data_IF_445758843936
#
_entry.id   IF_445758843936
#
_cell.length_a   1.000
_cell.length_b   1.000
_cell.length_c   1.000
_cell.angle_alpha   90.00
_cell.angle_beta   90.00
_cell.angle_gamma   90.00
#
_symmetry.space_group_name_H-M   'P 1'
#
loop_
_entity.id
_entity.type
_entity.pdbx_description
1 polymer ?
#
# COMPACT_ATOMS: atom_id res chain seq x y z
N UNK A 1 -10.77 -6.71 0.54
CA UNK A 1 -11.01 -8.40 0.42
C UNK A 1 -11.23 -8.22 -0.58
N UNK A 2 -12.65 -7.93 -1.24
CA UNK A 2 -12.61 -7.69 -2.53
C UNK A 2 -11.32 -7.77 -3.82
N UNK A 3 -10.28 -6.54 -3.81
CA UNK A 3 -9.43 -6.51 -4.14
C UNK A 3 -9.23 -6.33 -5.54
N UNK A 4 -10.28 -6.30 -6.36
CA UNK A 4 -10.85 -5.86 -7.92
C UNK A 4 -10.98 -4.29 -7.94
N UNK A 5 -11.37 -3.68 -6.77
CA UNK A 5 -11.89 -2.16 -7.32
C UNK A 5 -12.69 -1.59 -8.01
N UNK A 6 -13.87 -2.78 -7.68
CA UNK A 6 -15.23 -2.59 -8.77
C UNK A 6 -16.27 -3.30 -7.67
N UNK A 7 -16.15 -2.81 -6.47
CA UNK A 7 -16.98 -2.56 -5.35
C UNK A 7 -16.79 -1.60 -4.49
N UNK A 8 -17.46 -0.70 -3.90
CA UNK A 8 -17.70 -0.28 -2.39
C UNK A 8 -18.23 -0.87 -1.23
N UNK A 9 -18.09 -0.88 -0.20
CA UNK A 9 -18.47 -1.65 1.01
C UNK A 9 -17.82 -1.35 2.71
N UNK A 10 -18.71 -1.43 3.28
CA UNK A 10 -17.69 -1.34 4.72
C UNK A 10 -18.38 -2.56 5.44
N UNK A 11 -17.33 -2.38 6.71
CA UNK A 11 -18.17 -3.53 7.91
C UNK A 11 -17.77 -2.85 9.21
N UNK A 12 -18.99 -3.61 9.95
CA UNK A 12 -18.74 -3.21 11.34
C UNK A 12 -18.46 -4.12 12.44
N UNK A 13 -17.31 -4.57 12.84
CA UNK A 13 -17.38 -5.67 13.83
C UNK A 13 -16.97 -5.10 15.43
N UNK A 14 -17.81 -5.28 15.89
CA UNK A 14 -18.07 -5.04 17.61
C UNK A 14 -18.79 -5.97 18.17
N UNK A 15 -18.76 -5.80 19.75
CA UNK A 15 -19.99 -6.02 20.58
C UNK A 15 -20.89 -6.63 19.77
N UNK A 16 -22.09 -7.12 20.31
CA UNK A 16 -23.13 -7.13 20.32
C UNK A 16 -24.48 -6.02 20.32
N UNK A 17 -23.67 -5.34 21.94
CA UNK A 17 -24.72 -4.24 22.10
C UNK A 17 -24.24 -2.60 20.95
N UNK A 18 -23.27 -2.76 20.89
CA UNK A 18 -23.05 -1.74 19.87
C UNK A 18 -23.42 -1.84 18.56
N UNK A 19 -23.35 -3.20 17.81
CA UNK A 19 -23.58 -3.43 16.66
C UNK A 19 -25.61 -3.32 16.78
N UNK A 20 -26.04 -3.69 17.51
CA UNK A 20 -27.41 -3.40 17.59
C UNK A 20 -28.04 -2.33 17.88
N UNK A 21 -26.95 -1.24 18.43
CA UNK A 21 -27.44 0.25 18.61
C UNK A 21 -26.96 0.99 17.40
N UNK A 22 -25.96 0.79 16.40
CA UNK A 22 -25.54 1.35 14.94
C UNK A 22 -26.13 0.59 14.10
N UNK A 23 -27.03 -0.30 13.89
CA UNK A 23 -27.65 -0.88 12.99
C UNK A 23 -29.20 -0.21 12.67
N UNK A 24 -30.07 0.39 13.87
CA UNK A 24 -31.56 1.27 13.37
C UNK A 24 -31.10 2.73 12.67
N UNK A 25 -29.56 3.34 13.03
CA UNK A 25 -28.68 4.32 12.90
C UNK A 25 -28.31 4.51 11.34
N UNK A 26 -27.18 2.83 10.56
CA UNK A 26 -27.30 2.34 9.13
C UNK A 26 -28.48 2.33 8.59
N UNK A 27 -29.62 2.13 9.11
CA UNK A 27 -30.81 2.14 7.75
C UNK A 27 -31.46 3.33 7.76
N UNK A 28 -31.51 3.80 8.99
CA UNK A 28 -32.35 5.52 8.56
C UNK A 28 -31.45 6.12 7.33
N UNK A 29 -30.10 6.11 7.80
CA UNK A 29 -28.89 7.11 6.79
C UNK A 29 -29.01 6.03 5.41
N UNK A 30 -29.44 5.18 5.44
CA UNK A 30 -29.24 4.24 3.67
C UNK A 30 -27.83 3.91 3.23
N UNK A 31 -27.95 3.19 4.51
CA UNK A 31 -25.81 2.92 4.54
C UNK A 31 -26.67 1.11 3.79
N UNK A 32 -27.47 -0.05 4.32
CA UNK A 32 -27.23 -1.30 3.69
C UNK A 32 -27.01 -1.35 2.75
N UNK A 33 -26.42 -2.23 2.38
CA UNK A 33 -24.99 -2.64 1.35
C UNK A 33 -25.94 -2.95 0.07
N UNK A 34 -25.25 -2.59 -1.18
CA UNK A 34 -26.30 -3.04 -2.15
C UNK A 34 -26.13 -4.72 -2.34
N UNK A 35 -26.71 -4.74 -3.22
CA UNK A 35 -26.88 -6.83 -3.28
C UNK A 35 -26.23 -6.99 -4.16
N UNK A 36 -26.00 -6.30 -5.21
CA UNK A 36 -24.42 -6.40 -6.19
C UNK A 36 -23.62 -6.57 -5.87
N UNK A 37 -22.57 -5.38 -5.05
CA UNK A 37 -21.49 -5.24 -4.22
C UNK A 37 -21.31 -6.59 -3.20
N UNK A 38 -22.14 -6.79 -2.60
CA UNK A 38 -21.96 -8.16 -1.78
C UNK A 38 -21.71 -9.55 -2.30
N UNK A 39 -22.57 -9.64 -3.68
CA UNK A 39 -22.10 -10.72 -4.51
C UNK A 39 -20.22 -10.71 -4.85
N UNK A 40 -19.94 -9.25 -5.59
CA UNK A 40 -18.99 -9.08 -5.91
C UNK A 40 -17.92 -9.48 -4.83
N UNK A 41 -18.36 -8.70 -3.34
CA UNK A 41 -17.69 -8.82 -2.29
C UNK A 41 -17.06 -10.45 -2.05
N UNK A 42 -18.38 -10.97 -2.07
CA UNK A 42 -18.22 -12.64 -2.01
C UNK A 42 -17.53 -13.33 -3.11
N UNK A 43 -17.59 -13.15 -4.15
CA UNK A 43 -16.68 -13.64 -5.03
C UNK A 43 -15.51 -13.25 -4.86
N UNK A 44 -14.85 -12.60 -4.38
CA UNK A 44 -13.32 -11.23 -4.90
C UNK A 44 -13.19 -12.76 -3.18
N UNK A 45 -14.04 -12.62 -2.19
CA UNK A 45 -13.31 -13.02 -1.08
C UNK A 45 -12.62 -14.49 -1.29
N UNK A 46 -12.76 -15.35 -2.26
CA UNK A 46 -12.88 -16.94 -2.62
C UNK A 46 -11.16 -16.97 -2.98
N UNK A 47 -11.17 -15.92 -3.54
CA UNK A 47 -9.27 -15.82 -4.26
C UNK A 47 -8.58 -14.84 -3.16
N UNK A 48 -8.92 -14.78 -1.84
CA UNK A 48 -8.27 -13.60 -1.39
C UNK A 48 -6.81 -13.81 -0.88
N UNK A 49 -6.96 -15.34 -0.21
CA UNK A 49 -5.64 -15.78 0.59
C UNK A 49 -4.93 -16.02 -0.43
N UNK A 50 -4.75 -16.56 -1.48
CA UNK A 50 -4.05 -16.87 -3.14
C UNK A 50 -3.54 -15.51 -3.18
N UNK A 51 -4.03 -14.34 -3.02
CA UNK A 51 -3.97 -13.02 -3.78
C UNK A 51 -3.15 -12.31 -2.62
N UNK A 52 -3.35 -12.82 -1.20
CA UNK A 52 -2.82 -11.82 0.23
C UNK A 52 -1.38 -12.22 -0.19
N UNK A 53 -1.14 -14.01 -0.17
CA UNK A 53 0.13 -14.05 -0.13
C UNK A 53 1.40 -13.72 -1.42
N UNK A 54 0.66 -13.90 -2.66
CA UNK A 54 1.43 -13.19 -3.34
C UNK A 54 1.61 -11.67 -2.95
N UNK A 55 1.08 -10.87 -2.73
CA UNK A 55 1.00 -9.32 -2.48
C UNK A 55 2.05 -9.55 -1.61
N UNK A 56 1.94 -9.89 -0.39
CA UNK A 56 3.35 -10.04 0.43
C UNK A 56 4.19 -10.64 0.00
N UNK A 57 4.77 -12.10 -0.32
CA UNK A 57 5.98 -12.15 -0.99
C UNK A 57 6.06 -11.03 -1.89
N UNK A 58 5.60 -10.56 -3.18
CA UNK A 58 6.14 -9.63 -3.94
C UNK A 58 6.10 -7.90 -2.82
N UNK A 59 5.55 -7.99 -1.94
CA UNK A 59 6.34 -6.66 -1.52
C UNK A 59 7.08 -6.93 -0.71
N UNK A 60 7.42 -7.88 -0.09
CA UNK A 60 9.06 -8.32 0.89
C UNK A 60 10.20 -8.36 -0.35
N UNK A 61 10.25 -8.70 -1.10
CA UNK A 61 11.20 -9.03 -2.13
C UNK A 61 11.04 -7.78 -3.04
N UNK A 62 10.13 -6.58 -3.01
CA UNK A 62 10.27 -5.48 -4.02
C UNK A 62 11.26 -4.35 -2.67
N UNK A 63 10.48 -4.61 -1.89
CA UNK A 63 11.34 -4.28 -0.50
C UNK A 63 12.94 -4.34 -0.45
N UNK A 64 13.02 -5.37 -0.22
CA UNK A 64 14.42 -5.55 -0.48
C UNK A 64 15.16 -5.07 -1.15
N UNK A 65 14.81 -5.44 -2.89
CA UNK A 65 15.55 -4.62 -4.02
C UNK A 65 15.51 -2.89 -3.97
N UNK A 66 14.43 -2.63 -3.76
CA UNK A 66 14.33 -1.11 -3.04
C UNK A 66 15.36 -0.51 -2.19
N UNK A 67 16.05 -1.34 -0.83
CA UNK A 67 16.83 -0.85 0.06
C UNK A 67 18.39 -1.24 -0.80
N UNK A 68 18.15 -2.30 -1.39
CA UNK A 68 19.70 -2.12 -2.24
C UNK A 68 19.93 -1.32 -3.20
N UNK A 69 18.89 -0.62 -3.75
CA UNK A 69 18.98 0.34 -4.64
C UNK A 69 19.91 1.50 -4.18
N UNK A 70 20.81 2.27 -4.61
CA UNK A 70 21.51 3.47 -4.48
C UNK A 70 20.68 4.56 -4.30
N UNK A 71 19.72 4.46 -5.05
CA UNK A 71 19.06 6.06 -4.89
C UNK A 71 17.79 6.04 -4.16
N UNK A 72 17.73 4.97 -3.23
CA UNK A 72 16.96 5.19 -2.22
C UNK A 72 17.73 5.28 -1.04
N UNK A 73 16.62 6.32 -0.25
CA UNK A 73 17.67 6.74 1.06
C UNK A 73 16.86 5.52 2.36
N UNK A 74 15.60 5.07 2.01
CA UNK A 74 15.23 4.27 3.16
C UNK A 74 13.63 3.44 2.56
N UNK A 75 13.57 2.26 3.27
CA UNK A 75 12.50 1.62 2.99
C UNK A 75 12.18 1.43 4.13
N UNK A 76 10.40 1.19 4.73
CA UNK A 76 10.15 0.79 5.69
C UNK A 76 9.25 -0.18 5.27
N UNK A 77 9.42 -1.56 5.72
CA UNK A 77 8.65 -2.69 5.39
C UNK A 77 8.68 -3.35 6.40
N UNK A 78 8.48 -4.42 7.41
CA UNK A 78 8.61 -5.26 8.50
C UNK A 78 9.46 -6.49 8.14
N UNK A 79 9.41 -7.44 6.91
CA UNK A 79 10.53 -8.25 6.19
C UNK A 79 11.88 -7.26 6.70
N UNK A 80 12.58 -6.61 6.85
CA UNK A 80 13.52 -5.72 6.56
C UNK A 80 14.13 -5.73 7.96
N UNK A 81 15.64 -6.51 7.67
CA UNK A 81 15.89 -6.02 9.15
C UNK A 81 16.33 -4.70 9.88
N UNK A 82 17.02 -3.71 8.97
CA UNK A 82 16.73 -2.34 9.39
C UNK A 82 15.53 -1.56 9.35
N UNK A 83 14.51 -2.69 8.88
CA UNK A 83 13.14 -2.18 10.21
C UNK A 83 13.18 -1.78 11.78
N UNK A 84 12.59 -0.72 12.52
CA UNK A 84 12.91 -0.73 13.43
C UNK A 84 12.20 -1.88 14.83
N UNK A 85 11.44 -2.56 14.08
CA UNK A 85 10.05 -3.13 14.54
C UNK A 85 10.37 -4.67 14.26
N UNK A 86 11.45 -5.41 13.32
CA UNK A 86 11.34 -5.98 12.68
C UNK A 86 11.43 -7.11 13.70
N UNK A 87 12.12 -7.47 14.78
CA UNK A 87 12.44 -8.78 15.87
C UNK A 87 10.75 -8.40 16.44
N UNK A 88 9.82 -7.62 16.56
CA UNK A 88 8.71 -7.86 16.83
C UNK A 88 7.81 -8.51 15.70
N UNK A 89 7.85 -8.00 14.47
CA UNK A 89 7.35 -8.78 13.33
C UNK A 89 7.79 -9.95 13.22
N UNK A 90 8.48 -10.45 13.14
CA UNK A 90 9.08 -12.00 13.45
C UNK A 90 8.63 -12.70 14.55
N UNK A 91 8.13 -12.32 15.58
CA UNK A 91 7.36 -12.67 16.89
C UNK A 91 5.73 -12.77 16.34
N UNK A 92 5.10 -11.75 15.86
CA UNK A 92 3.63 -11.83 15.28
C UNK A 92 3.30 -12.35 14.15
N UNK A 93 4.20 -12.55 13.10
CA UNK A 93 3.53 -12.92 11.82
C UNK A 93 4.13 -14.50 11.77
N UNK A 94 3.46 -15.38 10.50
CA UNK A 94 4.20 -16.77 10.93
C UNK A 94 5.54 -16.58 9.93
N UNK A 95 6.13 -15.66 9.08
CA UNK A 95 7.12 -16.17 8.25
C UNK A 95 7.21 -14.53 7.77
N UNK A 96 8.86 -14.41 7.77
CA UNK A 96 9.08 -13.01 7.26
C UNK A 96 8.84 -12.76 5.77
N UNK A 97 7.82 -13.28 5.09
CA UNK A 97 7.54 -13.30 3.27
C UNK A 97 6.09 -13.15 3.46
N UNK A 98 5.37 -13.48 4.44
CA UNK A 98 4.10 -12.89 5.32
C UNK A 98 3.81 -11.60 6.04
N UNK A 99 4.31 -10.64 5.72
CA UNK A 99 4.16 -9.21 6.76
C UNK A 99 3.19 -8.49 6.55
N UNK A 100 3.50 -8.06 5.36
CA UNK A 100 2.33 -6.81 4.61
C UNK A 100 2.38 -7.00 2.80
N UNK A 101 1.37 -6.58 2.83
CA UNK A 101 1.09 -6.07 1.38
C UNK A 101 1.52 -4.95 0.64
N UNK A 102 2.08 -3.83 1.94
CA UNK A 102 2.14 -2.03 1.59
C UNK A 102 3.68 -1.89 2.19
N UNK A 103 3.90 -1.51 1.25
CA UNK A 103 5.63 -0.53 1.63
C UNK A 103 5.59 0.94 1.96
N UNK A 104 6.56 1.54 2.29
CA UNK A 104 7.10 2.50 1.30
C UNK A 104 8.86 3.15 1.58
N UNK A 105 9.06 3.86 0.86
CA UNK A 105 10.10 4.04 0.55
C UNK A 105 10.17 6.00 0.50
N UNK A 106 12.15 6.11 0.53
CA UNK A 106 12.05 7.96 0.43
C UNK A 106 12.79 7.91 -1.08
N UNK A 107 12.86 8.67 -1.54
CA UNK A 107 13.73 9.09 -2.57
C UNK A 107 14.46 10.75 -2.09
N UNK A 108 15.75 11.11 -2.90
CA UNK A 108 15.78 12.40 -2.52
C UNK A 108 14.95 13.28 -3.09
N UNK A 109 14.93 14.53 -2.05
CA UNK A 109 13.88 15.83 -1.91
C UNK A 109 13.79 16.44 -3.42
N UNK A 110 14.13 15.99 -4.68
CA UNK A 110 14.19 16.55 -5.56
C UNK A 110 12.90 16.70 -6.85
N UNK A 111 11.66 17.50 -6.54
CA UNK A 111 10.39 17.06 -7.22
C UNK A 111 10.35 17.35 -8.28
N UNK A 112 11.35 17.46 -9.18
CA UNK A 112 11.73 16.85 -10.90
C UNK A 112 11.85 16.20 -10.96
N UNK A 113 12.65 15.60 -10.39
CA UNK A 113 13.01 13.65 -10.24
C UNK A 113 12.10 13.31 -10.50
N UNK A 114 11.09 13.34 -8.99
CA UNK A 114 10.27 12.68 -8.52
C UNK A 114 9.17 12.46 -9.41
N UNK A 115 8.96 13.50 -10.08
CA UNK A 115 7.62 13.69 -11.27
C UNK A 115 8.25 12.72 -12.45
N UNK A 116 9.28 13.17 -12.89
CA UNK A 116 10.30 12.53 -13.69
C UNK A 116 10.11 10.48 -13.57
N UNK A 117 10.31 10.15 -12.67
CA UNK A 117 10.01 8.99 -11.68
C UNK A 117 9.04 8.25 -12.11
N UNK A 118 8.06 9.31 -11.33
CA UNK A 118 6.32 8.74 -11.25
C UNK A 118 6.22 8.25 -12.83
N UNK A 119 6.76 9.37 -13.78
CA UNK A 119 5.85 9.17 -15.33
C UNK A 119 7.22 7.98 -15.79
N UNK A 120 7.61 7.42 -15.70
CA UNK A 120 8.44 6.58 -16.16
C UNK A 120 7.84 5.26 -15.43
N UNK A 121 7.28 5.01 -14.62
CA UNK A 121 6.44 3.66 -14.09
C UNK A 121 5.44 3.30 -15.09
N UNK A 122 5.96 1.88 -15.40
CA UNK A 122 4.59 1.52 -16.87
C UNK A 122 3.93 0.47 -15.61
N UNK A 123 4.10 -0.45 -14.28
CA UNK A 123 3.44 -0.93 -14.05
C UNK A 123 2.99 -0.48 -12.64
N UNK A 124 3.34 0.43 -12.18
CA UNK A 124 2.98 0.91 -10.99
C UNK A 124 2.02 2.07 -10.87
N UNK A 125 1.21 1.79 -10.71
CA UNK A 125 0.11 3.43 -11.26
C UNK A 125 0.10 4.25 -10.12
N UNK A 126 -0.30 5.58 -10.26
CA UNK A 126 -0.06 6.32 -9.02
C UNK A 126 -2.14 6.50 -8.98
N UNK A 127 -2.24 6.19 -7.49
CA UNK A 127 -3.51 5.90 -6.94
C UNK A 127 -3.49 6.31 -5.67
N UNK A 128 -4.53 6.49 -5.05
CA UNK A 128 -4.50 6.54 -3.36
C UNK A 128 -4.87 5.37 -2.79
N UNK A 129 -5.55 4.54 -3.47
CA UNK A 129 -6.10 3.33 -3.42
C UNK A 129 -5.22 2.38 -2.65
N UNK A 130 -5.59 1.06 -2.37
CA UNK A 130 -4.66 0.14 -1.86
C UNK A 130 -5.14 -1.28 -1.40
N UNK A 131 -4.70 -2.20 -1.61
CA UNK A 131 -4.93 -3.84 -1.34
C UNK A 131 -5.78 -4.29 -2.66
N UNK A 132 -5.67 -3.38 -3.79
CA UNK A 132 -6.07 -4.21 -4.78
C UNK A 132 -5.35 -4.70 -6.10
N UNK A 133 -5.13 -6.09 -6.72
CA UNK A 133 -4.54 -7.13 -7.55
C UNK A 133 -3.31 -6.18 -8.06
N UNK A 134 -3.55 -5.04 -8.75
CA UNK A 134 -3.05 -3.86 -9.56
C UNK A 134 -1.84 -3.32 -8.05
N UNK A 135 -0.58 -2.86 -8.67
CA UNK A 135 0.43 -2.01 -8.24
C UNK A 135 0.34 -0.79 -7.94
N UNK A 136 0.05 -0.03 -6.74
CA UNK A 136 -0.73 1.52 -6.80
C UNK A 136 0.28 2.23 -5.89
N UNK A 137 1.18 3.47 -6.66
CA UNK A 137 1.71 4.13 -5.47
C UNK A 137 1.23 5.53 -5.34
N UNK A 138 1.45 5.62 -4.21
CA UNK A 138 1.05 7.16 -4.02
C UNK A 138 1.90 8.21 -3.29
N UNK A 139 1.89 9.59 -3.40
CA UNK A 139 2.91 10.26 -2.88
C UNK A 139 2.29 11.08 -1.90
N UNK A 140 2.56 10.93 -0.40
CA UNK A 140 1.33 11.55 0.35
C UNK A 140 1.62 12.87 0.42
N UNK A 141 2.53 13.54 0.05
CA UNK A 141 3.16 14.89 -0.04
C UNK A 141 2.14 16.05 -1.01
N UNK A 142 1.56 15.35 -2.13
CA UNK A 142 1.38 15.60 -2.75
C UNK A 142 -0.46 15.88 -2.98
N UNK A 143 -0.84 14.66 -2.16
CA UNK A 143 -2.14 13.85 -2.07
C UNK A 143 -2.84 13.98 -1.00
N UNK A 144 -2.74 12.46 -0.04
CA UNK A 144 -3.70 12.55 1.23
C UNK A 144 -3.10 13.75 2.36
N UNK A 145 -1.61 14.01 2.14
CA UNK A 145 -1.26 15.10 3.37
C UNK A 145 -0.76 16.21 2.65
N UNK A 146 -1.53 16.99 1.55
CA UNK A 146 -1.25 17.81 0.87
C UNK A 146 -1.64 19.12 1.46
N UNK A 147 -2.68 19.10 2.41
CA UNK A 147 -3.15 20.27 3.10
C UNK A 147 -2.83 20.48 4.82
N UNK A 148 -1.99 19.31 4.74
CA UNK A 148 -0.89 19.16 6.00
C UNK A 148 0.39 20.80 5.84
N UNK A 149 0.14 21.09 6.91
CA UNK A 149 1.57 21.83 7.59
C UNK A 149 2.61 21.51 7.17
N UNK A 150 3.85 21.40 6.40
CA UNK A 150 5.19 20.71 6.44
C UNK A 150 5.72 20.59 7.61
N UNK A 151 5.70 21.11 8.50
CA UNK A 151 6.12 21.16 9.73
C UNK A 151 5.70 20.20 10.40
N UNK A 152 4.35 19.65 10.32
CA UNK A 152 3.69 18.27 11.20
C UNK A 152 3.51 16.85 9.67
N UNK A 153 4.05 17.83 8.68
CA UNK A 153 3.72 16.00 7.74
C UNK A 153 5.52 15.87 8.11
N UNK A 154 6.70 16.63 7.94
CA UNK A 154 8.18 15.86 8.55
C UNK A 154 8.03 15.32 9.91
N UNK A 155 7.12 15.85 11.09
CA UNK A 155 7.47 15.05 12.08
C UNK A 155 6.52 13.88 12.36
N UNK A 156 6.23 13.97 11.02
CA UNK A 156 4.87 12.54 10.98
C UNK A 156 6.19 11.32 10.34
N UNK A 157 7.23 11.93 9.63
CA UNK A 157 8.03 11.38 8.49
C UNK A 157 7.81 11.45 7.23
N UNK A 158 7.02 12.47 6.90
CA UNK A 158 6.03 12.20 5.67
C UNK A 158 7.09 13.83 5.14
N UNK A 159 7.87 13.31 4.26
CA UNK A 159 9.21 13.95 3.49
C UNK A 159 8.48 13.89 2.20
N UNK A 160 9.18 15.32 1.23
CA UNK A 160 8.68 15.60 -0.58
C UNK A 160 9.23 14.05 -0.74
N UNK A 161 10.22 13.46 -0.57
CA UNK A 161 11.18 12.09 -1.20
C UNK A 161 9.91 10.77 -0.86
N UNK A 162 8.74 11.11 0.21
CA UNK A 162 8.27 9.86 0.35
C UNK A 162 7.17 8.97 -0.47
N UNK A 163 7.15 7.41 -0.60
CA UNK A 163 5.84 7.06 -1.13
C UNK A 163 5.31 6.41 -0.41
N UNK A 164 4.20 5.38 -0.69
CA UNK A 164 3.81 4.61 -0.37
C UNK A 164 3.38 3.97 -1.32
N UNK A 165 3.26 2.89 -1.37
CA UNK A 165 3.30 1.57 -2.38
C UNK A 165 2.67 0.51 -1.80
N UNK A 166 1.58 0.04 -2.40
CA UNK A 166 0.63 -0.72 -2.37
C UNK A 166 0.92 -2.12 -3.41
N UNK A 167 1.52 -2.89 -3.00
CA UNK A 167 2.11 -4.56 -4.20
C UNK A 167 0.75 -5.40 -4.44
N UNK A 168 0.55 -5.50 -5.40
CA UNK A 168 0.08 -6.14 -6.57
C UNK A 168 0.17 -7.53 -6.58
N UNK A 169 -0.17 -8.24 -7.66
CA UNK A 169 -0.08 -9.74 -7.99
C UNK A 169 0.87 -10.15 -8.88
N UNK A 170 1.07 -8.83 -9.83
CA UNK A 170 2.11 -8.49 -11.07
C UNK A 170 3.43 -9.76 -10.83
N UNK A 171 4.15 -10.07 -11.64
CA UNK A 171 5.20 -10.46 -11.90
C UNK A 171 6.41 -9.81 -10.97
N UNK A 172 7.14 -10.37 -10.27
CA UNK A 172 8.32 -9.74 -9.33
C UNK A 172 9.35 -9.06 -10.04
N UNK A 173 9.71 -9.81 -11.05
CA UNK A 173 10.83 -9.18 -11.78
C UNK A 173 10.88 -8.01 -12.55
N UNK A 174 9.65 -7.96 -12.96
CA UNK A 174 9.12 -7.58 -13.90
C UNK A 174 8.55 -5.69 -13.01
N UNK A 175 8.05 -6.13 -11.78
CA UNK A 175 8.28 -4.63 -11.02
C UNK A 175 9.45 -4.29 -10.62
N UNK A 176 10.25 -5.48 -10.28
CA UNK A 176 11.44 -4.77 -9.79
C UNK A 176 12.34 -4.15 -10.78
N UNK A 177 12.24 -4.64 -12.10
CA UNK A 177 12.60 -4.14 -13.37
C UNK A 177 12.29 -2.69 -13.71
N UNK A 178 10.62 -2.28 -13.36
CA UNK A 178 10.32 -1.24 -13.48
C UNK A 178 10.79 -0.14 -12.72
N UNK A 179 10.62 -0.51 -11.47
CA UNK A 179 11.01 0.32 -10.27
C UNK A 179 13.17 0.89 -10.36
N UNK A 180 13.73 -0.16 -11.03
CA UNK A 180 15.27 0.12 -11.35
C UNK A 180 14.97 0.85 -12.31
N UNK A 181 14.42 0.92 -13.56
CA UNK A 181 14.20 1.84 -15.00
C UNK A 181 14.22 3.27 -14.19
N UNK A 182 12.84 3.28 -13.54
CA UNK A 182 12.51 4.77 -13.37
C UNK A 182 13.20 5.39 -12.34
N UNK A 183 14.01 4.66 -11.51
CA UNK A 183 15.39 5.33 -10.39
C UNK A 183 16.35 5.69 -11.04
N UNK A 184 16.70 5.38 -12.20
CA UNK A 184 18.16 5.82 -13.21
C UNK A 184 17.76 7.23 -13.61
N UNK A 185 16.58 7.99 -12.60
CA UNK A 185 16.87 9.38 -12.64
C UNK A 185 17.69 10.16 -12.26
N UNK A 186 18.01 9.42 -10.82
CA UNK A 186 18.63 10.06 -9.74
C UNK A 186 20.08 9.50 -10.37
N UNK A 187 20.36 8.97 -11.38
CA UNK A 187 22.21 8.72 -11.31
C UNK A 187 22.26 10.24 -12.12
N UNK A 188 21.75 10.69 -12.32
CA UNK A 188 22.52 11.78 -13.59
C UNK A 188 22.94 13.29 -12.80
#
# INVERSE_FOLDING_TARGET
>A
MNGHSDAIAGSITASREIVDAVQPVGMLCGTPGDPNAAWMIIRGIQTFDVRLERQMSNASKLAKALEDNPHVLKVNHPSLESFPQHELALKLFESNERMAGILSFVLPEDMGKIDEFMKKLTFAHYATTLGGIRTTLNHPNTSSHAHMPDEDRRRMGITPGMFRLSVGIEDIDDLVADFYQALEVFSK
#
